data_IF_655173735261
#
_entry.id   IF_655173735261
#
_cell.length_a   1.000
_cell.length_b   1.000
_cell.length_c   1.000
_cell.angle_alpha   90.00
_cell.angle_beta   90.00
_cell.angle_gamma   90.00
#
_symmetry.space_group_name_H-M   'P 1'
#
loop_
_entity.id
_entity.type
_entity.pdbx_description
1 polymer ?
#
# COMPACT_ATOMS: atom_id res chain seq x y z
N UNK A 1 -1.57 17.76 -26.91
CA UNK A 1 -0.97 16.78 -26.61
C UNK A 1 -2.14 16.14 -25.77
N UNK A 2 -1.59 14.57 -26.03
CA UNK A 2 -2.83 13.42 -25.43
C UNK A 2 -2.49 12.98 -24.36
N UNK A 3 -3.55 13.25 -23.65
CA UNK A 3 -3.65 12.94 -22.20
C UNK A 3 -3.85 11.46 -22.20
N UNK A 4 -2.74 10.85 -21.66
CA UNK A 4 -2.99 9.43 -21.23
C UNK A 4 -3.50 8.83 -20.47
N UNK A 5 -4.70 8.93 -20.63
CA UNK A 5 -5.45 8.23 -19.66
C UNK A 5 -5.13 6.81 -18.97
N UNK A 6 -4.25 6.73 -18.37
CA UNK A 6 -4.33 5.39 -17.77
C UNK A 6 -5.41 4.67 -17.37
N UNK A 7 -5.88 4.03 -18.38
CA UNK A 7 -7.45 3.11 -17.86
C UNK A 7 -6.49 1.75 -16.92
N UNK A 8 -6.70 1.86 -15.18
CA UNK A 8 -6.35 0.93 -14.90
C UNK A 8 -7.89 0.00 -14.83
N UNK A 9 -7.77 -0.82 -16.06
CA UNK A 9 -9.00 -1.69 -15.96
C UNK A 9 -9.22 -2.29 -14.99
N UNK A 10 -10.10 -1.75 -13.94
CA UNK A 10 -10.60 -2.55 -13.34
C UNK A 10 -10.74 -4.03 -12.89
N UNK A 11 -10.15 -4.95 -12.48
CA UNK A 11 -10.13 -6.70 -12.55
C UNK A 11 -9.15 -7.51 -13.24
N UNK A 12 -8.01 -6.71 -13.96
CA UNK A 12 -7.04 -7.48 -14.79
C UNK A 12 -6.11 -8.13 -14.04
N UNK A 13 -5.92 -7.94 -12.69
CA UNK A 13 -5.20 -8.67 -12.01
C UNK A 13 -3.58 -8.54 -12.75
N UNK A 14 -3.51 -7.13 -12.90
CA UNK A 14 -2.01 -6.64 -13.88
C UNK A 14 -1.88 -5.19 -12.95
N UNK A 15 -0.81 -4.95 -13.12
CA UNK A 15 -0.23 -3.94 -12.33
C UNK A 15 1.19 -3.22 -13.17
N UNK A 16 1.36 -2.06 -12.92
CA UNK A 16 2.73 -1.50 -13.78
C UNK A 16 3.05 -0.66 -13.47
N UNK A 17 4.95 -1.56 -13.27
CA UNK A 17 5.78 -0.80 -12.65
C UNK A 17 6.81 0.22 -13.02
N UNK A 18 7.46 0.99 -12.50
CA UNK A 18 8.38 1.68 -12.97
C UNK A 18 9.68 1.16 -12.40
N UNK A 19 10.54 0.72 -13.68
CA UNK A 19 11.92 0.34 -13.02
C UNK A 19 13.07 1.28 -13.09
N UNK A 20 13.55 1.58 -12.19
CA UNK A 20 15.31 2.38 -11.64
C UNK A 20 16.15 1.55 -10.74
N UNK A 21 17.25 2.10 -11.24
CA UNK A 21 18.25 1.25 -10.79
C UNK A 21 19.21 2.31 -9.60
N UNK A 22 20.09 1.75 -8.71
CA UNK A 22 20.39 1.97 -7.45
C UNK A 22 22.21 1.38 -7.52
N UNK A 23 22.79 1.62 -7.84
CA UNK A 23 24.34 0.77 -7.45
C UNK A 23 24.56 0.05 -8.19
N UNK A 24 23.73 -0.22 -9.62
CA UNK A 24 23.96 -1.06 -10.35
C UNK A 24 22.77 -2.18 -10.13
N UNK A 25 21.64 -1.97 -9.21
CA UNK A 25 20.26 -3.38 -8.92
C UNK A 25 19.57 -2.50 -9.46
N UNK A 26 18.55 -3.20 -9.74
CA UNK A 26 17.08 -3.17 -10.33
C UNK A 26 15.95 -3.26 -9.24
N UNK A 27 15.72 -2.22 -9.03
CA UNK A 27 13.84 -1.78 -8.09
C UNK A 27 13.05 -1.31 -8.81
N UNK A 28 11.54 -1.17 -8.20
CA UNK A 28 10.64 -1.36 -8.87
C UNK A 28 9.53 -0.59 -7.85
N UNK A 29 8.94 0.43 -8.51
CA UNK A 29 7.94 1.47 -7.79
C UNK A 29 6.57 0.95 -8.50
N UNK A 30 5.14 0.65 -7.68
CA UNK A 30 3.88 1.15 -8.39
C UNK A 30 3.80 2.43 -9.18
N UNK A 31 3.78 2.55 -10.80
CA UNK A 31 3.48 3.55 -11.20
C UNK A 31 2.75 4.41 -10.56
N UNK A 32 1.41 3.99 -10.13
CA UNK A 32 0.05 4.42 -9.78
C UNK A 32 0.74 5.15 -8.70
N UNK A 33 1.79 5.40 -7.65
CA UNK A 33 2.46 6.08 -6.66
C UNK A 33 3.29 7.11 -7.82
N UNK A 34 3.44 7.30 -8.55
CA UNK A 34 4.38 7.87 -9.32
C UNK A 34 3.90 8.96 -9.97
N UNK A 35 4.17 10.37 -9.27
CA UNK A 35 3.39 11.26 -10.13
C UNK A 35 4.36 12.25 -11.23
N UNK A 36 5.70 12.16 -10.65
CA UNK A 36 6.12 12.60 -11.97
C UNK A 36 7.75 12.41 -11.72
N UNK A 37 8.32 12.25 -12.95
CA UNK A 37 10.39 12.01 -13.07
C UNK A 37 10.66 13.43 -13.39
N UNK A 38 12.09 14.21 -12.13
CA UNK A 38 12.52 14.96 -12.12
C UNK A 38 13.84 14.40 -12.42
N UNK A 39 14.81 15.33 -13.38
CA UNK A 39 16.31 15.20 -13.31
C UNK A 39 17.05 15.86 -11.98
N UNK A 40 17.50 15.11 -11.46
CA UNK A 40 18.26 15.77 -10.17
C UNK A 40 18.44 17.06 -9.99
N UNK A 41 18.12 17.67 -9.29
CA UNK A 41 18.71 19.62 -9.11
C UNK A 41 19.22 19.62 -7.77
N UNK A 42 20.23 20.74 -7.56
CA UNK A 42 21.21 20.65 -6.17
C UNK A 42 20.02 21.35 -5.37
N UNK A 43 19.90 20.33 -4.06
CA UNK A 43 19.23 20.33 -2.75
C UNK A 43 19.79 21.50 -1.88
N UNK A 44 18.80 21.90 -1.22
CA UNK A 44 18.75 22.89 -0.05
C UNK A 44 18.60 21.99 1.46
N UNK A 45 19.81 21.27 1.70
CA UNK A 45 19.84 20.74 3.33
C UNK A 45 18.91 21.47 4.50
N UNK A 46 18.58 20.40 5.01
CA UNK A 46 17.80 21.05 6.25
C UNK A 46 18.30 20.51 7.24
N UNK A 47 18.35 21.52 8.31
CA UNK A 47 18.91 21.36 9.57
C UNK A 47 18.06 20.06 9.76
N UNK A 48 18.89 19.51 11.17
CA UNK A 48 17.64 18.41 11.87
C UNK A 48 17.13 17.75 11.41
N UNK A 49 17.06 17.20 9.63
CA UNK A 49 16.67 16.25 9.14
C UNK A 49 17.42 14.80 9.37
N UNK A 50 16.45 13.80 9.07
CA UNK A 50 16.91 12.62 8.74
C UNK A 50 18.14 12.02 8.26
N UNK A 51 18.87 11.30 8.67
CA UNK A 51 20.03 11.11 7.85
C UNK A 51 19.72 10.74 6.41
N UNK A 52 18.63 9.78 6.12
CA UNK A 52 18.49 9.73 4.71
C UNK A 52 17.50 10.57 4.00
N UNK A 53 17.39 12.01 4.84
CA UNK A 53 16.71 13.16 3.35
C UNK A 53 17.90 13.89 3.22
N UNK A 54 18.44 14.49 2.05
CA UNK A 54 19.05 15.15 1.62
C UNK A 54 18.66 16.92 1.69
N UNK A 55 16.95 16.88 1.47
CA UNK A 55 17.01 18.58 1.89
C UNK A 55 15.27 18.84 1.05
N UNK A 56 15.65 19.82 0.51
CA UNK A 56 14.47 20.11 -0.50
C UNK A 56 14.97 20.66 -2.02
N UNK A 57 14.26 20.49 -2.95
CA UNK A 57 14.05 21.21 -3.94
C UNK A 57 12.86 21.99 -4.63
N UNK A 58 12.88 23.03 -5.37
CA UNK A 58 11.66 23.60 -5.70
C UNK A 58 11.92 23.81 -7.13
N UNK A 59 11.36 22.74 -8.30
CA UNK A 59 11.16 22.64 -9.38
C UNK A 59 10.33 23.43 -10.38
N UNK A 60 9.39 23.69 -9.29
CA UNK A 60 8.64 24.84 -9.95
C UNK A 60 8.08 25.99 -8.75
N UNK A 61 6.44 25.35 -8.46
CA UNK A 61 5.91 26.12 -7.80
C UNK A 61 5.66 25.46 -6.21
N UNK A 62 5.96 23.81 -6.62
CA UNK A 62 6.00 22.69 -5.22
C UNK A 62 7.54 22.43 -4.70
N UNK A 63 7.43 22.23 -3.58
CA UNK A 63 8.22 22.42 -2.62
C UNK A 63 8.73 20.55 -2.36
N UNK A 64 9.49 19.87 -2.87
CA UNK A 64 9.84 18.29 -2.62
C UNK A 64 10.63 18.17 -1.37
N UNK A 65 10.37 17.13 -0.45
CA UNK A 65 11.56 16.96 0.06
C UNK A 65 12.28 15.49 -0.50
N UNK A 66 13.54 15.44 -0.80
CA UNK A 66 14.16 14.76 -1.20
C UNK A 66 15.03 13.36 -0.62
N UNK A 67 14.81 12.13 -0.67
CA UNK A 67 15.35 10.92 0.00
C UNK A 67 16.05 10.31 -0.40
N UNK A 68 17.27 10.75 -0.39
CA UNK A 68 18.39 9.46 -0.19
C UNK A 68 18.05 7.85 -0.02
N UNK A 69 17.23 7.50 -1.54
CA UNK A 69 17.41 5.71 -1.03
C UNK A 69 17.93 5.14 -1.62
N UNK A 70 19.41 5.24 -2.22
CA UNK A 70 21.01 4.65 -1.97
C UNK A 70 21.11 5.07 -0.18
N UNK A 71 21.23 5.79 0.20
CA UNK A 71 21.90 5.77 1.59
C UNK A 71 20.61 4.86 2.34
N UNK A 72 19.57 4.86 2.40
CA UNK A 72 18.68 4.12 3.07
C UNK A 72 18.85 2.74 2.76
N UNK A 73 18.93 2.68 1.64
CA UNK A 73 19.30 0.85 1.15
C UNK A 73 20.90 0.43 1.43
N UNK A 74 21.53 1.33 1.83
CA UNK A 74 22.89 0.80 2.06
C UNK A 74 23.51 0.70 1.39
N UNK A 75 23.63 1.58 -0.21
CA UNK A 75 23.95 1.22 -1.11
C UNK A 75 24.83 2.51 -1.19
N UNK A 76 26.25 1.41 -2.28
CA UNK A 76 27.02 3.20 -2.87
C UNK A 76 26.22 4.57 -3.50
N UNK A 77 27.12 5.18 -3.57
CA UNK A 77 26.66 6.55 -4.27
C UNK A 77 26.79 6.53 -5.45
N UNK A 78 26.10 7.26 -6.23
CA UNK A 78 25.77 7.37 -7.59
C UNK A 78 27.37 7.93 -8.31
N UNK A 79 27.83 6.87 -9.95
CA UNK A 79 28.98 7.75 -10.64
C UNK A 79 28.83 8.60 -11.28
N UNK A 80 27.33 9.28 -11.65
CA UNK A 80 27.27 10.09 -12.02
C UNK A 80 26.06 11.22 -11.87
N UNK A 81 26.28 11.95 -10.85
CA UNK A 81 25.14 12.20 -10.22
C UNK A 81 24.04 13.22 -10.65
N UNK A 82 24.71 14.28 -11.73
CA UNK A 82 24.14 14.63 -12.96
C UNK A 82 23.42 14.55 -13.59
N UNK A 83 23.15 13.14 -13.78
CA UNK A 83 22.21 12.28 -14.28
C UNK A 83 20.80 11.55 -13.84
N UNK A 84 21.42 11.72 -12.93
CA UNK A 84 19.92 11.15 -11.44
C UNK A 84 19.11 11.62 -11.77
N UNK A 85 17.67 10.78 -11.00
CA UNK A 85 16.75 11.27 -10.97
C UNK A 85 15.59 11.01 -9.87
N UNK A 86 14.62 12.34 -9.19
CA UNK A 86 14.73 12.19 -8.37
C UNK A 86 12.87 11.40 -9.12
N UNK A 87 12.21 10.27 -8.39
CA UNK A 87 10.58 9.98 -8.68
C UNK A 87 10.32 10.61 -7.36
N UNK A 88 9.17 11.12 -7.74
CA UNK A 88 8.42 12.12 -7.33
C UNK A 88 7.20 11.23 -6.86
N UNK A 89 6.75 10.31 -5.99
CA UNK A 89 6.04 10.03 -5.26
C UNK A 89 5.20 10.52 -4.53
N UNK A 90 3.67 10.49 -4.53
CA UNK A 90 2.65 10.43 -3.55
C UNK A 90 1.77 9.43 -2.97
N UNK A 91 2.21 8.97 -1.89
CA UNK A 91 1.32 8.84 -1.08
C UNK A 91 1.16 9.07 0.66
N UNK A 92 -0.19 8.52 1.10
CA UNK A 92 -0.31 8.84 2.45
C UNK A 92 -0.47 10.68 2.78
N UNK A 93 -0.66 11.35 2.05
CA UNK A 93 -1.14 12.76 1.75
C UNK A 93 0.17 13.80 1.45
N UNK A 94 1.22 13.10 1.16
CA UNK A 94 2.18 13.24 1.32
C UNK A 94 3.54 13.07 0.04
N UNK A 95 3.62 14.24 -0.88
CA UNK A 95 4.73 14.23 -1.51
C UNK A 95 6.16 14.50 -1.35
N UNK A 96 7.33 13.03 -2.14
CA UNK A 96 8.12 12.65 -1.72
C UNK A 96 9.14 12.79 -2.84
N UNK A 97 9.91 12.88 -2.68
CA UNK A 97 11.23 12.99 -3.87
C UNK A 97 12.14 11.78 -3.54
N UNK A 98 11.99 10.42 -4.46
CA UNK A 98 13.16 9.48 -3.85
C UNK A 98 14.26 9.76 -5.26
N UNK A 99 15.75 9.71 -4.90
CA UNK A 99 16.91 9.98 -5.49
C UNK A 99 16.95 8.51 -5.66
N UNK A 100 17.59 8.47 -7.26
CA UNK A 100 17.65 7.15 -7.67
C UNK A 100 18.59 7.42 -9.23
N UNK A 101 19.60 6.60 -9.20
CA UNK A 101 20.79 6.58 -10.25
C UNK A 101 20.21 6.46 -11.92
N UNK A 102 19.08 6.10 -12.07
CA UNK A 102 18.38 6.15 -13.33
C UNK A 102 17.10 5.54 -13.41
N UNK A 103 16.26 5.44 -14.27
CA UNK A 103 15.14 5.05 -14.75
C UNK A 103 15.40 4.47 -15.77
N UNK A 104 14.73 2.68 -15.89
CA UNK A 104 15.12 1.93 -17.33
C UNK A 104 13.73 1.91 -17.92
N UNK A 105 12.40 1.76 -17.26
CA UNK A 105 10.88 1.69 -17.71
C UNK A 105 9.99 1.12 -17.24
N UNK A 106 9.38 1.25 -17.70
CA UNK A 106 7.68 0.58 -17.05
C UNK A 106 7.36 -0.57 -17.78
N UNK A 107 7.03 -1.55 -16.56
CA UNK A 107 6.83 -3.13 -17.03
C UNK A 107 5.43 -3.21 -16.56
N UNK A 108 4.40 -3.65 -17.61
CA UNK A 108 3.22 -4.05 -17.23
C UNK A 108 3.38 -5.66 -16.92
N UNK A 109 2.94 -6.09 -16.00
CA UNK A 109 3.06 -7.88 -15.32
C UNK A 109 2.02 -8.05 -14.45
N UNK A 110 1.71 -9.06 -14.73
CA UNK A 110 0.59 -9.97 -13.60
C UNK A 110 1.32 -10.24 -12.69
N UNK A 111 0.10 -9.84 -11.58
CA UNK A 111 0.11 -10.06 -10.29
C UNK A 111 1.50 -11.49 -10.25
N UNK A 112 0.75 -13.08 -10.93
CA UNK A 112 0.96 -13.93 -10.85
C UNK A 112 2.42 -14.28 -10.67
N UNK A 113 3.04 -13.06 -11.49
CA UNK A 113 4.58 -13.14 -11.98
C UNK A 113 5.90 -12.39 -10.83
N UNK A 114 4.86 -12.24 -9.75
CA UNK A 114 5.41 -11.42 -9.03
C UNK A 114 5.66 -12.03 -7.35
N UNK A 115 6.95 -12.85 -7.32
CA UNK A 115 7.60 -13.88 -6.52
C UNK A 115 7.86 -12.95 -5.19
N UNK A 116 7.21 -13.42 -3.86
CA UNK A 116 7.05 -13.11 -2.36
C UNK A 116 8.64 -13.17 -2.38
N UNK A 117 9.63 -12.71 -1.79
CA UNK A 117 11.00 -12.51 -1.47
C UNK A 117 10.80 -14.05 -0.24
N UNK A 118 12.14 -14.14 -0.35
CA UNK A 118 12.18 -15.17 0.93
C UNK A 118 12.67 -14.34 2.02
N UNK A 119 12.07 -14.63 3.26
CA UNK A 119 12.48 -13.79 4.22
C UNK A 119 13.57 -14.04 4.99
N UNK A 120 14.41 -14.86 4.83
CA UNK A 120 15.51 -15.14 5.22
C UNK A 120 16.67 -13.92 4.51
N UNK A 121 16.12 -13.74 3.27
CA UNK A 121 17.06 -12.88 2.15
C UNK A 121 17.13 -11.34 2.66
N UNK A 122 15.86 -11.27 2.76
CA UNK A 122 15.03 -9.78 2.29
C UNK A 122 14.52 -9.14 3.71
N UNK A 123 15.37 -9.41 4.99
CA UNK A 123 14.67 -8.95 6.50
C UNK A 123 13.58 -9.63 6.51
N UNK A 124 12.94 -10.16 6.41
CA UNK A 124 11.77 -10.82 7.14
C UNK A 124 10.52 -9.80 7.16
N UNK A 125 9.97 -9.52 8.39
CA UNK A 125 9.16 -8.66 8.68
C UNK A 125 9.56 -7.19 9.07
N UNK A 126 10.43 -7.05 9.10
CA UNK A 126 11.49 -5.52 8.87
C UNK A 126 11.96 -5.15 7.54
N UNK A 127 11.95 -5.69 6.54
CA UNK A 127 12.60 -5.83 5.52
C UNK A 127 11.23 -4.69 4.33
N UNK A 128 11.86 -3.99 3.23
CA UNK A 128 11.35 -2.90 2.52
C UNK A 128 11.26 -3.77 1.11
N UNK A 129 11.43 -5.20 0.66
CA UNK A 129 10.89 -5.86 -0.51
C UNK A 129 9.65 -6.69 -0.12
N UNK A 130 8.56 -5.82 -0.98
CA UNK A 130 7.16 -6.32 -1.02
C UNK A 130 7.22 -7.26 -2.30
N UNK A 131 7.74 -7.45 -3.06
CA UNK A 131 7.79 -8.50 -4.54
C UNK A 131 8.90 -8.33 -5.20
N UNK A 132 9.45 -9.88 -5.59
CA UNK A 132 10.23 -9.84 -6.95
C UNK A 132 9.89 -9.88 -8.49
N UNK A 133 10.11 -9.54 -9.04
CA UNK A 133 10.11 -9.90 -10.61
C UNK A 133 11.33 -10.11 -11.53
N UNK A 134 11.01 -11.83 -12.58
CA UNK A 134 11.90 -11.96 -13.13
C UNK A 134 12.24 -11.28 -14.46
N UNK A 135 13.42 -10.26 -14.83
CA UNK A 135 13.36 -10.56 -16.47
C UNK A 135 14.59 -11.18 -16.84
N UNK A 136 14.54 -11.15 -18.30
CA UNK A 136 15.72 -12.31 -19.00
C UNK A 136 17.34 -12.32 -18.46
N UNK A 137 17.54 -11.26 -18.05
CA UNK A 137 18.73 -10.85 -17.96
C UNK A 137 19.30 -10.29 -16.06
N UNK A 138 18.20 -10.00 -15.44
CA UNK A 138 18.29 -9.26 -13.87
C UNK A 138 16.99 -9.66 -13.50
N UNK A 139 16.80 -9.63 -11.69
CA UNK A 139 15.50 -9.44 -11.24
C UNK A 139 15.80 -8.06 -11.02
N UNK A 140 14.33 -7.73 -10.56
CA UNK A 140 13.85 -6.23 -10.07
C UNK A 140 12.99 -6.82 -8.47
N UNK A 141 13.37 -5.79 -7.81
CA UNK A 141 13.22 -5.88 -6.22
C UNK A 141 11.78 -4.65 -6.19
N UNK A 142 10.70 -4.81 -5.87
CA UNK A 142 9.61 -3.90 -5.82
C UNK A 142 9.91 -3.63 -4.16
N UNK A 143 9.57 -2.30 -4.25
CA UNK A 143 10.17 -1.96 -2.56
C UNK A 143 8.83 -1.31 -2.17
N UNK A 144 8.42 -1.55 -0.61
CA UNK A 144 7.54 -0.82 0.00
C UNK A 144 8.22 0.31 0.63
N UNK A 145 7.57 1.53 -0.22
CA UNK A 145 7.92 3.53 -0.31
C UNK A 145 7.12 4.04 1.04
N UNK A 146 5.68 2.64 0.94
CA UNK A 146 5.40 3.24 2.58
C UNK A 146 5.85 3.04 3.99
N UNK A 147 6.64 1.92 3.70
CA UNK A 147 7.58 1.73 4.74
C UNK A 147 8.34 2.21 4.73
N UNK A 148 9.67 2.92 3.69
CA UNK A 148 10.64 3.73 3.58
C UNK A 148 10.21 4.63 3.62
N UNK A 149 9.20 5.72 3.86
CA UNK A 149 8.74 6.62 4.13
C UNK A 149 8.31 7.01 5.78
N UNK A 150 7.61 5.70 6.37
CA UNK A 150 7.74 5.64 8.01
C UNK A 150 8.55 5.55 8.13
N UNK A 151 10.10 4.82 7.63
CA UNK A 151 11.07 4.29 8.80
C UNK A 151 11.60 6.02 8.73
N UNK A 152 11.48 6.44 7.94
CA UNK A 152 12.33 8.23 7.53
C UNK A 152 11.36 8.91 8.55
N UNK A 153 10.14 9.60 8.25
CA UNK A 153 9.47 10.55 9.40
C UNK A 153 8.55 8.88 10.08
N UNK A 154 8.58 9.16 10.60
CA UNK A 154 7.21 8.17 11.97
C UNK A 154 5.79 9.30 12.32
N UNK A 155 6.24 10.28 12.13
CA UNK A 155 5.03 11.28 12.30
C UNK A 155 4.24 11.67 11.48
N UNK A 156 4.91 11.35 9.89
CA UNK A 156 4.24 11.86 9.01
C UNK A 156 3.69 10.62 8.35
N UNK A 157 3.15 9.58 8.93
CA UNK A 157 2.91 8.13 8.77
C UNK A 157 1.24 8.57 9.73
N UNK A 158 0.72 7.66 9.52
CA UNK A 158 -0.54 7.45 10.26
C UNK A 158 -0.69 8.00 11.57
N UNK A 159 -1.98 8.82 11.36
CA UNK A 159 -2.10 9.61 12.68
C UNK A 159 -3.34 8.66 13.84
N UNK A 160 -2.24 7.89 14.17
CA UNK A 160 -3.30 7.31 15.18
C UNK A 160 -3.59 8.75 16.13
N UNK A 161 -5.00 8.77 15.38
CA UNK A 161 -5.94 10.12 16.09
C UNK A 161 -6.47 9.08 17.41
N UNK A 162 -7.36 9.93 18.60
CA UNK A 162 -7.39 9.44 19.46
C UNK A 162 -8.43 8.42 19.48
N UNK A 163 -7.29 6.94 19.22
CA UNK A 163 -7.94 5.49 19.08
C UNK A 163 -8.66 5.50 20.33
N UNK A 164 -10.04 5.98 20.81
CA UNK A 164 -10.52 5.81 21.96
C UNK A 164 -10.52 4.22 22.79
N UNK A 165 -9.64 3.55 23.39
CA UNK A 165 -10.02 2.59 24.08
C UNK A 165 -11.42 2.99 24.67
N UNK A 166 -12.19 1.71 24.00
CA UNK A 166 -13.55 1.11 24.33
C UNK A 166 -13.32 -0.33 24.56
N UNK A 167 -13.67 -0.51 25.49
CA UNK A 167 -14.02 -1.97 26.31
C UNK A 167 -15.27 -2.44 26.36
N UNK A 168 -15.84 -2.19 24.80
CA UNK A 168 -17.58 -2.68 24.65
C UNK A 168 -17.38 -4.07 24.01
N UNK A 169 -18.21 -4.55 25.26
CA UNK A 169 -18.18 -6.48 24.77
C UNK A 169 -18.81 -6.65 23.53
N UNK A 170 -19.55 -5.67 23.12
CA UNK A 170 -20.20 -5.56 21.69
C UNK A 170 -18.99 -5.83 20.58
N UNK A 171 -18.10 -5.39 20.23
CA UNK A 171 -16.84 -5.21 19.81
C UNK A 171 -16.14 -6.48 19.51
N UNK A 172 -15.93 -7.10 21.08
CA UNK A 172 -15.22 -8.48 21.21
C UNK A 172 -16.05 -9.61 20.85
N UNK A 173 -17.08 -9.51 20.40
CA UNK A 173 -17.51 -10.88 19.90
C UNK A 173 -17.53 -11.12 18.28
N UNK A 174 -17.08 -9.49 17.35
CA UNK A 174 -17.09 -9.50 16.19
C UNK A 174 -15.77 -9.83 15.60
N UNK A 175 -15.52 -10.29 14.49
CA UNK A 175 -14.64 -11.03 13.75
C UNK A 175 -14.20 -10.25 12.54
N UNK A 176 -12.91 -9.28 12.32
CA UNK A 176 -12.95 -8.48 11.39
C UNK A 176 -11.91 -9.03 10.73
N UNK A 177 -11.85 -9.88 9.23
CA UNK A 177 -11.24 -10.01 8.01
C UNK A 177 -9.50 -8.73 7.57
N UNK A 178 -9.06 -8.49 7.62
CA UNK A 178 -7.94 -7.82 7.20
C UNK A 178 -6.85 -8.20 5.99
N UNK A 179 -7.04 -7.65 4.87
CA UNK A 179 -6.23 -7.88 3.81
C UNK A 179 -5.37 -6.98 3.83
N UNK A 180 -3.67 -7.10 3.58
CA UNK A 180 -2.90 -6.13 3.66
C UNK A 180 -1.24 -6.84 3.24
N UNK A 181 -0.47 -6.52 2.13
CA UNK A 181 0.46 -6.90 2.24
C UNK A 181 1.71 -6.12 2.55
N UNK A 182 1.28 -4.95 3.04
CA UNK A 182 2.70 -4.20 3.89
C UNK A 182 2.57 -5.01 5.51
N UNK A 183 3.61 -5.56 5.83
CA UNK A 183 3.93 -5.98 7.77
C UNK A 183 3.27 -5.32 8.59
N UNK A 184 3.99 -3.81 8.04
CA UNK A 184 3.97 -2.71 8.96
C UNK A 184 2.54 -2.07 9.10
N UNK A 185 1.80 -1.56 7.70
CA UNK A 185 0.89 -1.57 8.07
C UNK A 185 -0.13 -2.43 8.67
N UNK A 186 -0.47 -3.64 7.82
CA UNK A 186 -1.02 -4.71 8.87
C UNK A 186 -1.18 -4.39 10.24
N UNK A 187 0.06 -4.75 10.94
CA UNK A 187 0.07 -4.42 12.05
C UNK A 187 -0.16 -3.48 12.96
N UNK A 188 -0.12 -2.41 12.22
CA UNK A 188 -0.83 -0.82 12.79
C UNK A 188 -2.22 -0.96 12.97
N UNK A 189 -2.88 -1.60 11.57
CA UNK A 189 -4.14 -1.49 11.42
C UNK A 189 -4.64 -3.15 12.68
N UNK A 190 -4.15 -3.61 12.37
CA UNK A 190 -4.30 -4.99 13.71
C UNK A 190 -4.18 -4.39 15.69
N UNK A 191 -3.15 -3.45 15.54
CA UNK A 191 -2.94 -2.83 17.04
C UNK A 191 -4.41 -1.96 17.31
N UNK A 192 -4.82 -1.22 16.25
CA UNK A 192 -5.73 0.04 16.43
C UNK A 192 -7.12 -0.96 16.28
N UNK A 193 -7.11 -1.88 15.63
CA UNK A 193 -8.76 -2.50 16.18
C UNK A 193 -8.62 -3.18 17.44
N UNK A 194 -7.39 -4.10 18.28
CA UNK A 194 -7.29 -4.30 19.48
C UNK A 194 -7.36 -3.50 20.27
N UNK A 195 -6.60 -2.09 20.45
CA UNK A 195 -7.04 -0.77 21.01
C UNK A 195 -8.82 -0.51 21.10
N UNK A 196 -9.22 -0.52 19.93
CA UNK A 196 -10.60 -0.15 20.12
C UNK A 196 -11.83 -1.61 20.26
N UNK A 197 -11.11 -2.04 21.01
CA UNK A 197 -12.03 -3.43 21.74
C UNK A 197 -11.80 -4.76 20.55
N UNK A 198 -11.69 -4.85 19.89
CA UNK A 198 -12.14 -5.75 18.70
C UNK A 198 -10.92 -6.88 18.70
N UNK A 199 -11.33 -8.20 19.83
CA UNK A 199 -10.45 -9.28 20.22
C UNK A 199 -10.43 -10.28 18.61
N UNK A 200 -10.87 -10.58 17.63
CA UNK A 200 -11.27 -11.72 16.84
C UNK A 200 -10.79 -11.07 15.34
N UNK A 201 -9.57 -10.94 15.09
CA UNK A 201 -8.82 -10.11 13.86
C UNK A 201 -8.05 -11.34 12.76
N UNK A 202 -8.48 -11.67 11.68
CA UNK A 202 -7.93 -12.61 10.87
C UNK A 202 -7.04 -12.01 9.59
N UNK A 203 -5.70 -12.06 9.59
CA UNK A 203 -5.16 -10.77 8.88
C UNK A 203 -4.45 -12.29 7.67
N UNK A 204 -4.73 -11.78 6.42
CA UNK A 204 -4.03 -12.00 5.50
C UNK A 204 -3.06 -11.01 4.82
N UNK A 205 -2.29 -11.74 4.08
CA UNK A 205 -1.27 -10.52 3.16
C UNK A 205 -1.32 -10.46 1.61
N UNK A 206 -2.62 -10.74 1.15
CA UNK A 206 -2.80 -10.39 -0.34
C UNK A 206 -4.54 -11.24 -0.32
N UNK A 207 -5.09 -10.73 -1.36
CA UNK A 207 -6.51 -10.76 -1.45
C UNK A 207 -6.74 -11.95 -1.83
N UNK A 208 -5.56 -12.92 -2.37
CA UNK A 208 -6.22 -14.38 -2.71
C UNK A 208 -6.14 -15.37 -1.76
N UNK A 209 -5.25 -15.08 -0.55
CA UNK A 209 -5.58 -15.67 0.92
C UNK A 209 -6.54 -15.36 1.56
N UNK A 210 -7.38 -14.29 1.42
CA UNK A 210 -8.69 -13.22 2.49
C UNK A 210 -9.75 -14.16 1.65
N UNK A 211 -9.45 -14.21 0.25
CA UNK A 211 -10.82 -14.85 -0.49
C UNK A 211 -10.71 -16.26 -0.18
N UNK A 212 -9.41 -17.47 -0.20
CA UNK A 212 -9.61 -18.18 0.00
C UNK A 212 -10.12 -18.67 1.44
N UNK A 213 -9.64 -17.65 2.41
CA UNK A 213 -10.27 -18.07 3.77
C UNK A 213 -11.68 -17.69 3.35
N UNK A 214 -12.51 -16.81 2.41
CA UNK A 214 -14.10 -16.50 2.50
C UNK A 214 -14.64 -17.88 2.08
N UNK A 215 -13.98 -18.80 1.13
CA UNK A 215 -14.65 -19.56 0.55
C UNK A 215 -14.63 -20.69 1.57
N UNK A 216 -13.80 -21.25 2.53
CA UNK A 216 -13.82 -21.90 3.36
C UNK A 216 -14.45 -21.58 4.64
N UNK A 217 -14.85 -20.51 4.87
CA UNK A 217 -16.23 -19.88 5.62
C UNK A 217 -17.10 -20.08 5.46
N UNK A 218 -17.34 -19.92 3.97
CA UNK A 218 -18.70 -20.11 3.20
C UNK A 218 -18.77 -22.08 2.95
N UNK A 219 -18.14 -22.70 3.01
CA UNK A 219 -18.38 -24.20 2.85
C UNK A 219 -18.81 -24.68 4.37
N UNK A 220 -18.30 -24.09 5.18
CA UNK A 220 -18.83 -24.53 6.75
C UNK A 220 -20.48 -23.86 7.50
N UNK A 221 -20.66 -22.18 6.74
CA UNK A 221 -21.93 -21.99 6.86
C UNK A 221 -22.59 -21.27 6.19
N UNK A 222 -24.02 -21.05 5.98
CA UNK A 222 -25.03 -20.14 5.20
C UNK A 222 -24.82 -19.29 5.32
N UNK A 223 -24.72 -18.87 6.87
CA UNK A 223 -24.93 -17.21 8.02
C UNK A 223 -22.97 -16.47 8.06
N UNK A 224 -23.00 -16.11 7.05
CA UNK A 224 -21.53 -15.37 7.30
C UNK A 224 -21.43 -14.61 8.07
N UNK A 225 -22.43 -13.57 7.83
CA UNK A 225 -22.49 -12.44 9.31
C UNK A 225 -22.14 -12.67 10.72
N UNK A 226 -23.04 -13.74 11.02
CA UNK A 226 -22.68 -14.70 12.38
C UNK A 226 -21.30 -14.98 12.30
N UNK A 227 -20.02 -15.03 11.52
CA UNK A 227 -18.73 -15.36 11.49
C UNK A 227 -17.57 -14.48 11.62
N UNK A 228 -18.34 -13.62 10.44
CA UNK A 228 -17.47 -12.49 9.89
C UNK A 228 -18.00 -11.58 10.05
N UNK A 229 -17.77 -10.27 10.50
CA UNK A 229 -18.49 -8.69 10.76
C UNK A 229 -18.21 -7.90 9.67
N UNK A 230 -16.86 -7.48 9.10
CA UNK A 230 -16.36 -6.70 8.32
C UNK A 230 -15.17 -7.28 7.15
N UNK A 231 -14.82 -6.73 6.12
CA UNK A 231 -13.53 -7.30 5.26
C UNK A 231 -13.05 -5.85 4.94
N UNK A 232 -11.73 -5.75 6.10
CA UNK A 232 -11.11 -4.41 5.15
C UNK A 232 -10.25 -5.00 4.31
N UNK A 233 -9.72 -4.34 3.33
CA UNK A 233 -8.92 -4.26 2.77
C UNK A 233 -8.31 -3.35 1.54
N UNK A 234 -6.65 -3.48 1.63
CA UNK A 234 -5.76 -2.47 0.76
C UNK A 234 -6.35 -2.94 -0.64
N UNK A 235 -5.96 -1.82 -1.55
CA UNK A 235 -6.09 -2.06 -3.39
C UNK A 235 -5.18 -2.22 -3.91
N UNK A 236 -4.11 -2.24 -3.28
CA UNK A 236 -2.69 -2.51 -4.06
C UNK A 236 -1.65 -3.65 -3.33
N UNK A 237 -2.35 -4.78 -3.62
CA UNK A 237 -1.89 -6.20 -3.02
C UNK A 237 -1.50 -7.03 -3.92
N UNK A 238 -0.19 -7.70 -3.86
CA UNK A 238 0.31 -9.44 -4.84
C UNK A 238 -0.52 -10.28 -5.12
N UNK A 239 -1.05 -10.76 -5.78
CA UNK A 239 -2.04 -11.97 -6.11
C UNK A 239 -3.34 -11.92 -6.55
N UNK A 240 -3.59 -11.19 -5.83
CA UNK A 240 -5.00 -10.44 -5.87
C UNK A 240 -5.10 -9.25 -5.20
N UNK A 241 -5.76 -7.95 -6.20
CA UNK A 241 -5.64 -6.74 -5.49
C UNK A 241 -7.24 -6.56 -5.23
N UNK A 242 -7.18 -5.59 -4.21
CA UNK A 242 -8.56 -5.31 -3.20
C UNK A 242 -9.83 -5.06 -4.09
N UNK A 243 -9.66 -4.59 -5.18
CA UNK A 243 -10.76 -4.62 -6.03
C UNK A 243 -11.20 -5.92 -6.67
N UNK A 244 -10.41 -6.71 -7.11
CA UNK A 244 -11.14 -7.70 -7.42
C UNK A 244 -11.60 -8.59 -6.19
N UNK A 245 -11.10 -8.77 -5.00
CA UNK A 245 -11.61 -9.48 -3.94
C UNK A 245 -13.23 -8.94 -3.77
N UNK A 246 -13.60 -7.47 -3.74
CA UNK A 246 -14.54 -6.87 -3.27
C UNK A 246 -15.37 -7.46 -4.44
N UNK A 247 -15.24 -7.49 -5.85
CA UNK A 247 -15.91 -7.87 -6.74
C UNK A 247 -16.25 -9.50 -7.02
N UNK A 248 -15.79 -10.09 -6.50
CA UNK A 248 -15.70 -11.36 -5.89
C UNK A 248 -16.87 -11.65 -4.98
N UNK A 249 -16.69 -11.36 -3.52
CA UNK A 249 -17.48 -10.70 -2.54
C UNK A 249 -18.70 -10.11 -2.84
N UNK A 250 -18.91 -9.34 -3.53
CA UNK A 250 -19.92 -8.36 -4.03
C UNK A 250 -20.94 -9.66 -5.10
N UNK A 251 -20.02 -10.04 -6.04
CA UNK A 251 -20.75 -10.82 -6.52
C UNK A 251 -21.14 -12.72 -6.52
N UNK A 252 -20.57 -12.82 -5.01
CA UNK A 252 -20.99 -13.71 -4.49
C UNK A 252 -22.68 -14.16 -3.41
N UNK A 253 -23.74 -15.09 -4.06
CA UNK A 253 -25.21 -14.94 -3.65
C UNK A 253 -24.73 -15.11 -1.44
N UNK A 254 -23.69 -15.72 -1.37
CA UNK A 254 -23.71 -15.62 0.21
C UNK A 254 -22.89 -14.96 0.51
N UNK A 255 -21.66 -14.43 -0.06
CA UNK A 255 -20.54 -13.29 0.66
C UNK A 255 -21.03 -12.19 0.70
N UNK A 256 -21.81 -11.57 -0.39
CA UNK A 256 -22.04 -10.14 -0.71
C UNK A 256 -23.11 -9.29 0.28
N UNK A 257 -23.42 -10.29 1.39
CA UNK A 257 -23.85 -9.68 2.46
C UNK A 257 -22.91 -9.32 3.43
N UNK A 258 -21.72 -9.10 3.49
CA UNK A 258 -20.18 -8.79 4.25
C UNK A 258 -20.25 -7.38 3.71
N UNK A 259 -20.03 -6.38 5.20
CA UNK A 259 -19.44 -5.07 5.03
C UNK A 259 -18.32 -5.46 4.44
N UNK A 260 -17.58 -4.23 3.27
CA UNK A 260 -16.73 -4.45 2.57
C UNK A 260 -15.60 -2.82 2.68
N UNK A 261 -14.28 -2.80 3.73
CA UNK A 261 -14.00 -1.41 3.80
C UNK A 261 -12.66 -1.37 3.01
N UNK A 262 -12.41 -0.31 1.93
CA UNK A 262 -11.26 -0.17 1.26
C UNK A 262 -10.42 0.61 2.28
N UNK A 263 -8.90 0.15 2.61
CA UNK A 263 -7.97 1.00 3.63
C UNK A 263 -6.98 1.17 2.41
N UNK A 264 -6.76 2.31 2.23
CA UNK A 264 -5.71 2.76 0.95
C UNK A 264 -4.81 3.71 1.04
N UNK A 265 -4.05 3.91 0.54
CA UNK A 265 -2.61 5.04 0.36
C UNK A 265 -3.23 6.34 -0.89
N UNK A 266 -3.91 5.54 -1.59
CA UNK A 266 -4.21 6.19 -2.61
C UNK A 266 -5.87 6.43 -2.61
N UNK A 267 -6.64 7.30 -2.36
CA UNK A 267 -7.33 7.83 -2.54
C UNK A 267 -8.10 9.43 -3.40
N UNK A 268 -7.82 8.84 -4.33
CA UNK A 268 -8.82 10.43 -4.93
C UNK A 268 -9.93 10.20 -5.78
N UNK A 269 -10.34 11.11 -5.96
CA UNK A 269 -11.88 11.71 -6.58
C UNK A 269 -12.40 10.44 -7.54
N UNK A 270 -10.92 9.75 -8.41
CA UNK A 270 -11.71 9.02 -9.36
C UNK A 270 -11.76 7.56 -8.74
N UNK A 271 -10.62 7.15 -7.88
CA UNK A 271 -10.63 5.95 -6.97
C UNK A 271 -12.16 6.13 -6.19
N UNK A 272 -12.53 6.95 -4.87
CA UNK A 272 -13.45 6.69 -4.52
C UNK A 272 -14.83 6.09 -4.94
N UNK A 273 -14.99 6.76 -6.46
CA UNK A 273 -15.84 6.77 -7.85
C UNK A 273 -15.94 4.70 -8.07
N UNK A 274 -14.32 4.53 -8.16
CA UNK A 274 -14.30 3.00 -8.89
C UNK A 274 -14.61 1.91 -7.38
N UNK A 275 -14.74 2.54 -6.24
CA UNK A 275 -14.53 1.16 -5.16
C UNK A 275 -16.20 1.57 -4.82
N UNK A 276 -17.08 2.18 -5.15
CA UNK A 276 -18.38 2.47 -4.71
C UNK A 276 -19.05 1.74 -6.16
N UNK A 277 -18.49 1.81 -7.32
CA UNK A 277 -18.88 1.30 -8.59
C UNK A 277 -18.67 -0.62 -8.11
N UNK A 278 -17.52 -1.00 -7.77
CA UNK A 278 -17.54 -2.18 -7.46
C UNK A 278 -18.03 -2.90 -6.10
N UNK A 279 -18.89 -1.81 -5.57
CA UNK A 279 -19.91 -1.73 -4.18
C UNK A 279 -19.09 -2.05 -3.03
N UNK A 280 -18.23 -1.41 -3.14
CA UNK A 280 -17.38 -1.27 -1.23
C UNK A 280 -18.52 -0.46 -1.10
N UNK A 281 -18.46 -0.97 0.44
CA UNK A 281 -19.72 -0.73 1.35
C UNK A 281 -18.72 1.24 1.66
N UNK A 282 -17.46 1.35 2.50
CA UNK A 282 -16.73 2.18 2.64
C UNK A 282 -15.19 2.25 2.04
N UNK A 283 -14.85 3.87 2.06
CA UNK A 283 -13.31 3.65 1.74
C UNK A 283 -13.00 4.76 2.96
N UNK A 284 -11.64 4.68 3.15
CA UNK A 284 -10.67 5.61 3.97
C UNK A 284 -9.08 5.57 3.61
N UNK A 285 -8.67 6.83 3.50
CA UNK A 285 -7.53 6.99 3.68
C UNK A 285 -6.89 6.19 4.37
N UNK A 286 -5.33 5.75 4.42
CA UNK A 286 -4.78 4.93 5.43
C UNK A 286 -3.95 5.89 6.78
N UNK A 287 -3.40 7.10 6.34
CA UNK A 287 -3.42 7.88 7.11
C UNK A 287 -4.20 8.58 8.82
N UNK A 288 -5.50 8.39 8.26
CA UNK A 288 -6.83 7.94 8.60
C UNK A 288 -7.07 7.13 9.91
N UNK A 289 -6.37 6.27 10.26
CA UNK A 289 -6.40 5.01 10.82
C UNK A 289 -6.91 5.16 12.32
N UNK A 290 -7.61 6.32 12.96
CA UNK A 290 -7.77 6.86 14.17
C UNK A 290 -9.85 6.60 13.52
N UNK A 291 -10.12 7.01 11.96
CA UNK A 291 -11.64 7.10 12.16
C UNK A 291 -11.80 5.85 11.11
N UNK A 292 -10.82 4.72 11.25
CA UNK A 292 -11.01 3.25 10.50
C UNK A 292 -12.45 2.54 11.16
N UNK A 293 -11.72 2.60 12.65
CA UNK A 293 -12.99 1.83 13.53
C UNK A 293 -14.29 2.73 13.09
N UNK A 294 -15.02 3.69 13.09
CA UNK A 294 -16.11 4.46 13.27
C UNK A 294 -16.47 3.96 11.68
N UNK A 295 -15.67 4.30 10.61
CA UNK A 295 -16.22 3.74 9.42
C UNK A 295 -16.52 2.47 9.03
N UNK A 296 -15.63 0.88 9.79
CA UNK A 296 -16.24 -0.20 9.71
C UNK A 296 -17.54 -0.45 10.71
N UNK A 297 -17.88 0.31 11.83
CA UNK A 297 -19.36 0.63 12.43
C UNK A 297 -20.62 0.62 12.25
N UNK A 298 -20.00 1.81 10.69
CA UNK A 298 -21.02 2.79 9.89
C UNK A 298 -21.31 1.52 8.67
N UNK A 299 -20.65 0.66 8.21
CA UNK A 299 -20.10 0.12 7.03
C UNK A 299 -21.44 -1.09 7.79
N UNK A 300 -20.95 -2.08 9.09
CA UNK A 300 -21.58 -2.54 9.70
C UNK A 300 -23.38 -2.60 9.63
N UNK A 301 -23.45 -1.05 9.81
CA UNK A 301 -25.18 -1.01 10.35
C UNK A 301 -25.77 -0.83 9.09
N UNK A 302 -25.03 -0.55 8.03
CA UNK A 302 -25.94 -0.62 6.17
C UNK A 302 -26.27 -2.38 6.52
#
# INVERSE_FOLDING_TARGET
>A
MRESKILLESGTNELEILEFWIAGQSFGINVSKVTELIQALPVQGMPHAHPCIEGVVKPRDTVYTIVDLAGYLHLGPSAAPEKDIYIIAHMNQVSLGFHVHGVEGIHRLSWQNIEKPDSLIYGGEDGVVTGIFKLSDRIVSILDFEKITWDINPASGMKMGEVHASNSAERAGKTILVAEDSALLRKLIVEALMTSGYSNIISTTNGEEAWNYLLDLKSHTSDVKSELSCVITDIEMPRMDGHRLIKLIKGDPVLKVLPTVIFSSMIDTNMEQKGLEIGADAQISKPEIGRLVETIESAMRE
#
